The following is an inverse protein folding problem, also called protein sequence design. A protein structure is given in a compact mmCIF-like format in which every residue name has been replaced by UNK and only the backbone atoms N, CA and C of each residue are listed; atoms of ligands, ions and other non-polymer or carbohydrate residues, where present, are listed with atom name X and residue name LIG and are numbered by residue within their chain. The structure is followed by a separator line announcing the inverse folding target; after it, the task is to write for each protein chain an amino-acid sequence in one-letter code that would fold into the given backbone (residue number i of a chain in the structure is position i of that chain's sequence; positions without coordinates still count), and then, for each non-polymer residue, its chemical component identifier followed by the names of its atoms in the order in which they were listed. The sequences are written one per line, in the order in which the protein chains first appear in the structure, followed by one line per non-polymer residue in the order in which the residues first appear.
data_IF_972366263731
#
_entry.id   IF_972366263731
#
_cell.length_a   1.000
_cell.length_b   1.000
_cell.length_c   1.000
_cell.angle_alpha   90.00
_cell.angle_beta   90.00
_cell.angle_gamma   90.00
#
_symmetry.space_group_name_H-M   'P 1'
#
loop_
_entity.id
_entity.type
_entity.pdbx_description
1 polymer ?
#
# COMPACT_ATOMS: atom_id res chain seq x y z
N UNK A 1 14.56 27.66 15.02
CA UNK A 1 15.23 25.64 15.30
C UNK A 1 14.11 24.25 14.55
N UNK A 2 12.63 24.55 14.77
CA UNK A 2 12.24 23.47 14.22
C UNK A 2 12.64 23.08 12.76
N UNK A 3 12.25 24.36 11.82
CA UNK A 3 12.48 24.41 10.61
C UNK A 3 13.68 23.78 10.52
N UNK A 4 14.92 24.56 10.75
CA UNK A 4 16.42 24.10 10.62
C UNK A 4 16.35 22.59 10.58
N UNK A 5 15.89 21.82 12.01
CA UNK A 5 16.06 20.34 11.97
C UNK A 5 15.20 19.62 11.14
N UNK A 6 14.26 19.93 10.28
CA UNK A 6 13.72 19.38 9.08
C UNK A 6 14.16 19.63 8.29
N UNK A 7 14.68 20.89 7.70
CA UNK A 7 15.70 20.79 6.54
C UNK A 7 17.14 20.04 6.82
N UNK A 8 17.90 20.13 7.97
CA UNK A 8 18.83 18.85 7.66
C UNK A 8 18.47 17.32 8.11
N UNK A 9 17.25 17.13 8.71
CA UNK A 9 16.69 15.64 8.80
C UNK A 9 16.13 15.41 6.53
N UNK A 10 15.79 16.43 5.92
CA UNK A 10 15.75 16.31 4.84
C UNK A 10 16.91 15.48 4.32
N UNK A 11 17.81 16.86 4.31
CA UNK A 11 19.36 16.67 3.87
C UNK A 11 19.94 15.30 4.05
N UNK A 12 19.92 14.75 5.33
CA UNK A 12 20.23 13.39 5.46
C UNK A 12 19.75 12.26 4.68
N UNK A 13 18.16 12.29 4.84
CA UNK A 13 17.23 11.59 4.27
C UNK A 13 17.74 11.30 2.52
N UNK A 14 18.08 12.67 2.03
CA UNK A 14 18.69 12.22 0.72
C UNK A 14 19.89 12.23 0.59
N UNK A 15 20.45 12.23 1.31
CA UNK A 15 22.12 11.35 1.02
C UNK A 15 21.65 10.08 1.10
N UNK A 16 20.81 9.19 1.44
CA UNK A 16 20.79 7.53 2.11
C UNK A 16 20.16 7.43 0.51
N UNK A 17 20.99 6.76 -0.11
CA UNK A 17 20.42 6.16 -1.73
C UNK A 17 19.70 5.11 -1.48
N UNK A 18 19.01 4.31 -2.11
CA UNK A 18 17.93 3.64 -1.58
C UNK A 18 17.88 2.41 -3.15
N UNK A 19 17.71 3.00 -4.19
CA UNK A 19 17.96 2.24 -5.56
C UNK A 19 17.94 3.08 -6.54
N UNK A 20 18.18 2.24 -8.13
CA UNK A 20 18.33 3.55 -9.13
C UNK A 20 17.17 2.55 -9.84
N UNK A 21 16.42 3.08 -10.26
CA UNK A 21 15.20 2.62 -11.22
C UNK A 21 15.46 3.02 -12.63
N UNK A 22 16.40 3.14 -13.10
CA UNK A 22 17.14 3.58 -14.30
C UNK A 22 16.31 4.58 -15.54
N UNK A 23 14.61 4.64 -14.43
CA UNK A 23 13.77 6.21 -15.33
C UNK A 23 13.04 6.56 -14.23
N UNK A 24 12.16 7.63 -14.23
CA UNK A 24 11.44 8.02 -13.65
C UNK A 24 9.94 7.35 -13.60
N UNK A 25 9.54 6.91 -12.93
CA UNK A 25 7.79 5.70 -13.17
C UNK A 25 6.54 6.98 -13.14
N UNK A 26 6.10 6.77 -14.32
CA UNK A 26 4.72 7.36 -13.48
C UNK A 26 3.66 6.95 -12.78
N UNK A 27 2.63 7.51 -12.46
CA UNK A 27 1.94 7.34 -11.16
C UNK A 27 1.31 6.27 -11.01
N UNK A 28 0.86 5.41 -12.00
CA UNK A 28 0.44 3.54 -11.95
C UNK A 28 1.78 2.58 -11.77
N UNK A 29 1.99 3.01 -12.91
CA UNK A 29 3.99 1.99 -12.28
C UNK A 29 4.36 2.04 -10.20
N UNK A 30 4.28 3.74 -10.15
CA UNK A 30 4.74 3.78 -8.96
C UNK A 30 3.91 3.38 -7.99
N UNK A 31 2.31 2.92 -8.10
CA UNK A 31 1.26 2.34 -7.05
C UNK A 31 1.76 0.73 -7.62
N UNK A 32 2.07 0.26 -8.91
CA UNK A 32 2.17 -1.27 -9.09
C UNK A 32 3.88 -1.51 -8.00
N UNK A 33 4.89 -0.87 -7.74
CA UNK A 33 5.59 -1.22 -7.23
C UNK A 33 5.71 -1.37 -5.39
N UNK A 34 4.82 -0.34 -5.18
CA UNK A 34 4.45 -0.36 -3.86
C UNK A 34 3.57 -1.28 -3.55
N UNK A 35 2.36 -1.70 -4.57
CA UNK A 35 1.67 -3.04 -4.01
C UNK A 35 2.80 -4.42 -4.04
N UNK A 36 3.70 -4.51 -4.93
CA UNK A 36 4.40 -5.95 -5.37
C UNK A 36 5.74 -5.51 -4.16
N UNK A 37 5.94 -4.28 -3.80
CA UNK A 37 6.89 -4.26 -2.38
C UNK A 37 6.28 -5.18 -1.25
N UNK A 38 4.91 -4.49 -1.22
CA UNK A 38 4.19 -4.59 0.32
C UNK A 38 3.93 -6.51 0.04
N UNK A 39 3.58 -7.13 -1.07
CA UNK A 39 3.27 -8.55 -0.84
C UNK A 39 4.48 -9.25 -0.96
N UNK A 40 5.74 -8.75 -0.90
CA UNK A 40 7.31 -9.70 -1.47
C UNK A 40 7.62 -9.41 0.10
N UNK A 41 7.96 -8.08 0.47
CA UNK A 41 8.57 -7.80 1.98
C UNK A 41 7.39 -8.33 3.02
N UNK A 42 6.39 -8.83 3.08
CA UNK A 42 5.62 -9.53 3.59
C UNK A 42 4.80 -10.89 3.70
N UNK A 43 5.82 -11.48 2.64
CA UNK A 43 5.21 -13.12 1.93
C UNK A 43 3.89 -12.99 2.48
N UNK A 44 3.25 -11.97 1.24
CA UNK A 44 1.98 -12.07 1.54
C UNK A 44 1.38 -12.56 0.02
N UNK A 45 0.01 -13.25 0.00
CA UNK A 45 -0.44 -13.61 -1.55
C UNK A 45 -0.94 -12.29 -1.93
N UNK A 46 -1.45 -11.78 -1.51
CA UNK A 46 -2.58 -10.74 -1.73
C UNK A 46 -2.58 -8.90 -1.06
N UNK A 47 -2.32 -8.09 -1.92
CA UNK A 47 -2.51 -6.74 -0.94
C UNK A 47 -3.31 -5.44 -1.64
N UNK A 48 -4.26 -4.73 -0.53
CA UNK A 48 -4.96 -4.11 -0.88
C UNK A 48 -4.55 -2.91 -0.25
N UNK A 49 -4.34 -1.68 -0.76
CA UNK A 49 -3.94 -0.45 -0.69
C UNK A 49 -4.89 0.77 -1.52
N UNK A 50 -4.79 1.80 -1.24
CA UNK A 50 -5.11 3.01 -1.76
C UNK A 50 -4.48 4.54 -2.43
N UNK A 51 -4.61 5.05 -2.99
CA UNK A 51 -3.89 5.90 -3.94
C UNK A 51 -3.69 7.41 -3.17
N UNK A 52 -4.53 7.31 -2.03
CA UNK A 52 -4.43 8.28 -1.52
C UNK A 52 -3.24 8.46 -0.26
N UNK A 53 -2.16 6.95 -0.16
CA UNK A 53 -0.95 6.81 0.33
C UNK A 53 0.12 7.30 -0.38
N UNK A 54 0.21 7.64 -1.66
CA UNK A 54 0.73 7.76 -2.87
C UNK A 54 0.77 9.18 -2.89
N UNK A 55 1.69 9.69 -2.92
CA UNK A 55 1.82 11.74 -2.95
C UNK A 55 2.54 11.91 -4.20
N UNK A 56 3.68 11.00 -4.65
CA UNK A 56 4.66 11.52 -5.43
C UNK A 56 4.77 10.57 -6.32
N UNK A 57 5.83 10.28 -7.37
CA UNK A 57 6.10 9.01 -8.15
C UNK A 57 7.36 8.86 -8.01
N UNK A 58 8.23 8.06 -8.24
CA UNK A 58 9.42 7.88 -7.81
C UNK A 58 10.53 7.86 -9.06
N UNK A 59 11.54 7.52 -8.59
CA UNK A 59 12.59 7.56 -9.56
C UNK A 59 13.53 8.58 -10.39
N UNK A 60 14.31 8.46 -11.60
CA UNK A 60 14.90 7.87 -11.82
C UNK A 60 16.21 7.19 -10.36
N UNK A 61 16.55 8.09 -9.83
CA UNK A 61 17.24 7.90 -8.27
C UNK A 61 16.39 7.92 -7.07
N UNK A 62 16.42 7.04 -6.28
CA UNK A 62 15.49 6.95 -5.17
C UNK A 62 16.31 6.78 -3.77
N UNK A 63 16.14 8.11 -3.31
CA UNK A 63 16.52 8.12 -1.70
C UNK A 63 15.72 8.18 -0.57
N UNK A 64 16.30 8.36 0.24
CA UNK A 64 15.06 8.05 1.81
C UNK A 64 13.84 9.35 1.73
N UNK A 65 15.11 10.16 1.25
CA UNK A 65 13.28 11.78 1.08
C UNK A 65 12.79 11.62 0.42
N UNK A 66 12.91 10.86 -1.16
CA UNK A 66 11.84 10.60 -2.26
C UNK A 66 10.98 9.93 -1.52
N UNK A 67 11.17 8.42 -0.76
CA UNK A 67 10.25 7.38 -0.41
C UNK A 67 9.49 8.26 0.86
N UNK A 68 9.99 9.05 1.08
CA UNK A 68 9.12 9.91 2.17
C UNK A 68 8.31 11.16 2.07
N UNK A 69 8.69 11.60 0.81
CA UNK A 69 7.80 12.38 0.07
C UNK A 69 6.71 11.87 -0.87
N UNK A 70 6.97 10.27 -1.39
CA UNK A 70 6.05 9.58 -2.16
C UNK A 70 5.34 8.64 -0.99
N UNK A 71 5.76 8.73 0.02
CA UNK A 71 4.83 7.92 0.80
C UNK A 71 4.86 8.51 2.36
N UNK A 72 4.30 9.69 2.70
CA UNK A 72 4.83 10.52 4.07
C UNK A 72 4.06 9.81 4.91
N UNK A 73 3.15 9.29 5.22
CA UNK A 73 2.21 8.31 6.09
C UNK A 73 3.43 6.72 6.84
N UNK A 74 2.98 7.20 7.99
CA UNK A 74 3.66 6.24 8.94
C UNK A 74 2.74 5.22 9.08
N UNK A 75 2.29 4.26 8.21
CA UNK A 75 1.39 3.36 7.52
C UNK A 75 2.07 1.61 8.55
N UNK A 76 1.10 1.53 9.51
CA UNK A 76 1.65 -0.05 9.36
C UNK A 76 0.67 -0.74 9.01
N UNK A 77 1.20 -2.41 8.41
CA UNK A 77 0.59 -3.47 7.62
C UNK A 77 -0.25 -4.23 8.78
N UNK A 78 -1.08 -4.56 7.95
CA UNK A 78 -2.05 -5.53 8.79
C UNK A 78 -2.19 -6.65 7.81
N UNK A 79 -2.29 -8.34 8.42
CA UNK A 79 -2.25 -9.33 7.41
C UNK A 79 -3.91 -10.15 8.02
N UNK A 80 -4.60 -10.28 7.16
CA UNK A 80 -5.71 -11.35 7.39
C UNK A 80 -5.58 -12.41 6.92
N UNK A 81 -6.28 -13.66 7.23
CA UNK A 81 -6.28 -14.82 6.31
C UNK A 81 -7.59 -15.16 6.07
N UNK A 82 -8.37 -14.78 5.04
CA UNK A 82 -9.47 -14.80 3.89
C UNK A 82 -9.58 -15.99 3.16
N UNK A 83 -11.25 -16.59 3.57
CA UNK A 83 -11.55 -17.20 2.14
C UNK A 83 -11.63 -16.03 1.12
N UNK A 84 -11.81 -16.75 -0.08
CA UNK A 84 -12.47 -16.25 -1.40
C UNK A 84 -13.65 -15.46 -1.23
N UNK A 85 -14.46 -15.88 -0.21
CA UNK A 85 -16.19 -15.60 -0.37
C UNK A 85 -16.01 -14.05 0.79
N UNK A 86 -15.09 -14.25 1.21
CA UNK A 86 -14.75 -13.26 2.77
C UNK A 86 -14.37 -12.11 1.96
N UNK A 87 -12.72 -12.53 0.83
CA UNK A 87 -12.41 -11.85 0.71
C UNK A 87 -13.24 -10.83 -0.87
N UNK A 88 -14.06 -11.29 -1.41
CA UNK A 88 -15.06 -11.15 -1.87
C UNK A 88 -15.98 -9.78 -1.01
N UNK A 89 -16.48 -10.19 -0.02
CA UNK A 89 -17.27 -9.16 0.65
C UNK A 89 -16.67 -7.97 1.12
N UNK A 90 -15.02 -8.24 1.73
CA UNK A 90 -14.42 -6.91 1.73
C UNK A 90 -14.63 -6.46 0.64
N UNK A 91 -13.79 -6.84 -0.68
CA UNK A 91 -13.72 -5.84 -1.89
C UNK A 91 -15.26 -5.17 -2.17
N UNK A 92 -16.24 -5.72 -2.30
CA UNK A 92 -17.64 -5.10 -2.17
C UNK A 92 -17.32 -3.75 -1.36
N UNK A 93 -17.63 -4.05 -0.31
CA UNK A 93 -17.47 -3.24 0.79
C UNK A 93 -17.05 -1.81 0.54
N UNK A 94 -15.20 -2.54 0.19
CA UNK A 94 -14.06 -0.99 0.06
C UNK A 94 -14.37 -0.88 -0.88
N UNK A 95 -14.36 -1.34 -2.14
CA UNK A 95 -14.65 -0.45 -3.40
C UNK A 95 -15.86 0.22 -3.42
N UNK A 96 -17.40 -0.11 -2.92
CA UNK A 96 -18.82 0.66 -2.64
C UNK A 96 -17.55 2.20 -1.73
N UNK A 97 -17.42 1.82 -0.85
CA UNK A 97 -17.47 2.77 -0.16
C UNK A 97 -15.99 3.72 -0.28
N UNK A 98 -15.37 3.28 -0.87
CA UNK A 98 -14.32 4.41 -1.62
C UNK A 98 -14.43 5.11 -2.83
N UNK A 99 -15.60 4.66 -3.50
CA UNK A 99 -16.56 5.78 -4.36
C UNK A 99 -17.20 7.20 -3.34
N UNK A 100 -17.30 6.53 -2.88
CA UNK A 100 -17.81 7.47 -1.09
C UNK A 100 -16.44 8.48 -0.43
N UNK A 101 -15.72 8.14 -0.67
CA UNK A 101 -14.27 8.33 0.25
C UNK A 101 -13.68 8.93 -0.58
N UNK A 102 -13.58 8.89 -1.90
CA UNK A 102 -12.72 9.27 -2.90
C UNK A 102 -12.03 10.70 -2.91
N UNK A 103 -12.88 12.05 -2.82
CA UNK A 103 -12.68 13.16 -2.17
C UNK A 103 -13.13 13.69 -1.37
N UNK A 104 -12.81 13.11 -0.58
CA UNK A 104 -13.41 13.36 1.09
C UNK A 104 -11.76 13.47 1.82
N UNK A 105 -11.73 14.43 2.60
CA UNK A 105 -10.47 14.22 3.58
C UNK A 105 -10.57 13.51 4.44
N UNK A 106 -9.94 12.26 4.78
CA UNK A 106 -9.86 11.57 5.60
C UNK A 106 -9.25 11.96 7.40
N UNK A 107 -10.06 12.29 8.22
CA UNK A 107 -9.40 12.90 9.52
C UNK A 107 -8.83 11.38 10.10
N UNK A 108 -7.61 12.11 10.89
CA UNK A 108 -7.35 10.47 11.96
C UNK A 108 -6.20 9.57 11.51
N UNK A 109 -5.84 8.92 12.39
CA UNK A 109 -5.21 8.05 11.97
C UNK A 109 -4.35 7.47 10.66
N UNK A 110 -3.42 8.69 10.78
CA UNK A 110 -2.18 9.18 9.43
C UNK A 110 -2.60 9.60 8.26
N UNK A 111 -3.77 9.66 7.54
CA UNK A 111 -3.96 10.21 6.85
C UNK A 111 -3.94 11.73 6.59
N UNK A 112 -4.61 12.58 7.58
CA UNK A 112 -3.52 14.21 8.07
C UNK A 112 -4.51 14.61 6.63
N UNK A 113 -5.71 14.53 6.72
CA UNK A 113 -6.72 15.40 6.06
C UNK A 113 -6.39 15.29 4.49
N UNK A 114 -5.98 13.89 4.01
CA UNK A 114 -5.64 13.86 2.51
C UNK A 114 -6.60 12.90 2.20
N UNK A 115 -6.70 13.12 1.17
CA UNK A 115 -8.08 12.20 0.60
C UNK A 115 -7.43 10.44 0.14
N UNK A 116 -8.30 10.09 0.76
CA UNK A 116 -8.63 8.74 0.37
C UNK A 116 -7.80 7.97 -1.14
N UNK A 117 -8.77 8.72 -2.06
CA UNK A 117 -8.10 8.29 -3.76
C UNK A 117 -9.29 6.98 -4.12
N UNK A 118 -8.31 6.27 -4.66
CA UNK A 118 -8.73 4.61 -5.45
C UNK A 118 -8.25 4.08 -4.95
N UNK A 119 -8.99 2.91 -4.80
CA UNK A 119 -8.69 1.10 -4.20
C UNK A 119 -7.60 0.60 -5.14
N UNK A 120 -6.56 0.50 -4.82
CA UNK A 120 -5.41 -0.38 -5.65
C UNK A 120 -5.19 -1.67 -4.88
N UNK A 121 -5.10 -3.01 -6.12
CA UNK A 121 -4.85 -4.71 -5.58
C UNK A 121 -3.66 -4.75 -6.24
N UNK A 122 -2.81 -5.43 -5.73
CA UNK A 122 -1.59 -6.52 -6.07
C UNK A 122 -2.19 -8.00 -5.60
N UNK A 123 -1.95 -8.18 -7.29
CA UNK A 123 -2.33 -9.78 -7.51
C UNK A 123 -3.28 -10.22 -7.76
N UNK A 124 -4.47 -9.19 -7.47
CA UNK A 124 -5.93 -9.86 -7.79
C UNK A 124 -6.40 -8.56 -8.35
N UNK A 125 -7.52 -9.15 -8.72
CA UNK A 125 -8.30 -7.51 -9.25
C UNK A 125 -9.93 -8.43 -8.84
N UNK A 126 -10.34 -6.80 -8.62
CA UNK A 126 -11.97 -7.18 -8.30
C UNK A 126 -12.54 -5.96 -9.54
N UNK A 127 -13.57 -6.92 -10.27
CA UNK A 127 -14.43 -6.17 -11.77
C UNK A 127 -15.51 -7.02 -11.54
N UNK A 128 -16.84 -5.71 -11.70
CA UNK A 128 -18.22 -6.25 -11.47
C UNK A 128 -18.75 -7.12 -10.79
N UNK A 129 -18.16 -7.03 -9.55
CA UNK A 129 -18.17 -8.38 -8.04
C UNK A 129 -17.64 -9.55 -8.54
N UNK A 130 -16.66 -9.45 -9.36
CA UNK A 130 -16.39 -11.02 -9.74
C UNK A 130 -14.47 -10.44 -9.28
N UNK A 131 -14.06 -11.60 -8.33
CA UNK A 131 -12.37 -12.02 -7.85
C UNK A 131 -11.41 -12.70 -8.55
N UNK A 132 -10.82 -12.39 -9.45
CA UNK A 132 -9.88 -12.61 -10.18
C UNK A 132 -8.41 -12.66 -9.58
N UNK A 133 -7.69 -14.40 -9.59
CA UNK A 133 -6.34 -13.92 -9.08
C UNK A 133 -5.58 -14.97 -10.16
N UNK A 134 -4.42 -15.08 -10.50
CA UNK A 134 -4.26 -15.56 -11.50
C UNK A 134 -4.65 -16.00 -13.14
N UNK A 135 -5.47 -14.88 -13.05
CA UNK A 135 -6.81 -14.64 -14.41
C UNK A 135 -7.71 -15.85 -14.19
N UNK A 136 -8.11 -16.54 -13.42
CA UNK A 136 -8.83 -17.16 -12.92
C UNK A 136 -10.10 -16.71 -11.92
N UNK A 137 -10.85 -16.71 -11.70
CA UNK A 137 -12.04 -16.53 -11.31
C UNK A 137 -11.85 -17.54 -9.61
N UNK A 138 -11.96 -16.54 -8.73
CA UNK A 138 -11.52 -17.09 -7.37
C UNK A 138 -12.54 -18.04 -6.63
N UNK A 139 -12.26 -19.22 -6.23
CA UNK A 139 -12.98 -20.52 -5.31
C UNK A 139 -13.50 -19.85 -3.95
N UNK A 140 -14.71 -19.94 -4.06
CA UNK A 140 -15.33 -19.16 -2.65
C UNK A 140 -14.55 -19.94 -0.88
N UNK A 141 -13.97 -20.65 -1.33
CA UNK A 141 -13.22 -21.57 0.23
C UNK A 141 -11.84 -21.31 -0.11
N UNK A 142 -11.27 -20.95 -1.53
CA UNK A 142 -9.98 -20.78 -1.54
C UNK A 142 -9.53 -19.93 -0.63
N UNK A 143 -8.28 -20.24 0.34
CA UNK A 143 -7.69 -19.59 1.66
C UNK A 143 -6.65 -18.24 1.01
N UNK A 144 -6.56 -16.78 1.40
CA UNK A 144 -5.35 -16.37 0.86
C UNK A 144 -4.65 -15.61 2.22
N UNK A 145 -3.49 -15.06 2.26
CA UNK A 145 -2.99 -14.01 3.06
C UNK A 145 -3.31 -12.81 2.49
N UNK A 146 -3.92 -11.69 2.30
CA UNK A 146 -4.53 -10.53 2.48
C UNK A 146 -3.67 -9.48 3.52
N UNK A 147 -3.04 -8.80 2.79
CA UNK A 147 -2.10 -7.56 3.37
C UNK A 147 -2.71 -6.27 3.18
N UNK A 148 -3.11 -5.52 3.92
CA UNK A 148 -3.26 -4.05 3.82
C UNK A 148 -2.50 -3.16 4.95
N UNK A 149 -3.03 -1.54 5.04
CA UNK A 149 -2.93 -0.60 5.62
C UNK A 149 -3.58 -1.22 7.02
N UNK A 150 -2.88 -1.05 8.73
CA UNK A 150 -3.81 -1.22 9.90
C UNK A 150 -5.23 -0.63 9.99
N UNK A 151 -4.97 0.90 9.07
CA UNK A 151 -6.26 2.02 9.15
C UNK A 151 -7.85 1.61 8.62
N UNK A 152 -7.59 0.34 7.64
CA UNK A 152 -8.77 -0.46 6.84
C UNK A 152 -9.37 -1.16 8.29
N UNK A 153 -8.51 -1.73 9.42
CA UNK A 153 -8.90 -2.19 10.60
C UNK A 153 -9.37 -1.31 11.45
N UNK A 154 -8.74 -0.41 11.86
CA UNK A 154 -8.74 0.44 13.00
C UNK A 154 -9.86 1.63 12.59
N UNK A 155 -10.26 2.37 10.96
CA UNK A 155 -11.22 3.19 10.63
C UNK A 155 -12.59 2.52 10.81
N UNK A 156 -13.40 3.10 11.35
CA UNK A 156 -15.02 2.62 10.89
C UNK A 156 -15.65 2.27 9.85
N UNK A 157 -14.82 2.65 9.19
CA UNK A 157 -15.50 2.67 7.38
C UNK A 157 -15.66 1.34 6.91
N UNK A 158 -14.62 0.10 7.33
CA UNK A 158 -14.94 -1.13 6.82
C UNK A 158 -15.46 -2.04 8.11
N UNK A 159 -16.61 -2.35 8.53
CA UNK A 159 -16.61 -3.27 9.02
C UNK A 159 -16.33 -4.34 8.61
N UNK A 160 -16.21 -4.99 7.81
CA UNK A 160 -16.35 -6.54 7.24
C UNK A 160 -14.87 -7.18 7.57
N UNK A 161 -13.91 -5.77 7.23
CA UNK A 161 -12.73 -5.87 7.94
C UNK A 161 -12.15 -6.26 9.34
N UNK A 162 -13.31 -5.33 10.12
CA UNK A 162 -12.72 -4.94 11.92
C UNK A 162 -13.04 -6.55 12.26
N UNK A 163 -14.11 -7.28 11.96
CA UNK A 163 -14.60 -8.34 12.04
C UNK A 163 -13.52 -9.47 11.72
N UNK A 164 -12.67 -9.38 11.04
CA UNK A 164 -12.07 -10.48 10.86
C UNK A 164 -10.71 -10.58 11.81
N UNK A 165 -10.15 -11.68 12.18
CA UNK A 165 -8.68 -11.98 13.05
C UNK A 165 -7.64 -10.89 12.37
N UNK A 166 -6.59 -9.97 13.03
CA UNK A 166 -5.91 -9.25 12.02
C UNK A 166 -4.28 -9.65 12.87
N UNK A 167 -3.39 -9.62 12.12
CA UNK A 167 -1.96 -9.49 12.71
C UNK A 167 -1.46 -8.66 12.16
N UNK A 168 -1.10 -7.28 13.14
CA UNK A 168 -0.43 -6.00 13.18
C UNK A 168 1.28 -7.12 12.35
N UNK A 169 1.59 -6.56 11.43
CA UNK A 169 3.15 -6.40 11.06
C UNK A 169 4.15 -5.72 11.44
N UNK A 170 5.06 -6.04 12.24
CA UNK A 170 6.44 -5.34 12.88
C UNK A 170 7.49 -5.95 12.63
N UNK A 171 8.81 -4.71 12.48
CA UNK A 171 8.96 -3.74 12.95
C UNK A 171 8.27 -2.67 11.97
N UNK A 172 8.47 -2.96 10.71
CA UNK A 172 8.61 -2.37 9.50
C UNK A 172 7.08 -1.66 8.63
N UNK A 173 6.87 -0.46 8.56
CA UNK A 173 6.26 0.67 8.45
C UNK A 173 5.99 0.24 6.75
N UNK A 174 4.98 0.48 5.62
CA UNK A 174 4.78 1.13 4.29
C UNK A 174 6.53 1.25 3.74
N UNK A 175 6.75 2.81 3.86
CA UNK A 175 7.54 3.40 3.49
C UNK A 175 9.14 2.10 3.79
N UNK A 176 9.15 1.56 4.74
CA UNK A 176 10.56 0.78 5.17
C UNK A 176 10.15 -0.59 4.89
N UNK A 177 9.28 -1.22 4.05
CA UNK A 177 8.72 -2.22 3.51
C UNK A 177 9.12 -2.01 1.37
N UNK A 178 8.87 -0.90 1.18
CA UNK A 178 9.09 0.07 0.03
C UNK A 178 10.86 0.27 0.15
N UNK A 179 11.32 0.65 0.68
CA UNK A 179 12.92 0.53 1.04
C UNK A 179 13.73 -0.22 0.54
N UNK A 180 13.14 -1.34 1.73
CA UNK A 180 13.69 -2.61 1.97
C UNK A 180 13.85 -3.63 0.22
N UNK A 181 12.95 -3.49 -0.65
CA UNK A 181 12.13 -3.90 -1.67
C UNK A 181 12.94 -3.15 -2.80
N UNK A 182 13.26 -2.36 -3.05
CA UNK A 182 13.96 -1.51 -3.90
C UNK A 182 15.72 -1.48 -3.91
N UNK A 183 16.10 -1.51 -2.60
CA UNK A 183 17.12 -2.16 -1.67
C UNK A 183 17.77 -3.47 -2.64
N UNK A 184 17.01 -4.33 -2.39
CA UNK A 184 17.38 -5.83 -3.25
C UNK A 184 16.92 -5.87 -4.69
N UNK A 185 15.84 -4.85 -5.20
CA UNK A 185 15.62 -5.14 -6.50
C UNK A 185 16.32 -4.20 -7.73
N UNK A 186 16.08 -2.54 -7.04
CA UNK A 186 16.51 -1.42 -8.07
C UNK A 186 15.76 -1.65 -9.28
N UNK A 187 16.52 -1.28 -10.05
CA UNK A 187 15.68 -1.29 -11.42
C UNK A 187 15.35 -2.26 -12.29
N UNK A 188 15.32 -3.31 -11.50
CA UNK A 188 15.03 -5.17 -11.97
C UNK A 188 13.58 -5.45 -11.39
N UNK A 189 13.00 -4.32 -10.56
CA UNK A 189 11.33 -4.43 -10.03
C UNK A 189 10.36 -4.80 -10.43
N UNK A 190 10.71 -4.24 -11.90
CA UNK A 190 9.38 -4.81 -12.48
C UNK A 190 9.43 -6.07 -13.37
N UNK A 191 10.04 -6.80 -12.89
CA UNK A 191 10.95 -8.26 -14.00
C UNK A 191 10.54 -9.94 -12.88
N UNK A 192 10.15 -9.17 -11.70
CA UNK A 192 10.07 -10.11 -10.61
C UNK A 192 8.72 -10.77 -10.65
#
# INVERSE_FOLDING_TARGET
FIKAMREEGHRRLAQEKVANLGRKLNFNETCQLVLQAVCQETDSQLTLLNTGLIMKTLGPQVTMADLQEALPHQMRMARLVVTGQELKEICQEVFTKAELLKNQAIKGMGFRGKTFGEVITGNFAYKNGNLLYNRRVVDSNEKFSLVLVDQYYFASYFPTIKEKEVTLLFPDLLRGLVAKYLGKNGANWDKI
#
